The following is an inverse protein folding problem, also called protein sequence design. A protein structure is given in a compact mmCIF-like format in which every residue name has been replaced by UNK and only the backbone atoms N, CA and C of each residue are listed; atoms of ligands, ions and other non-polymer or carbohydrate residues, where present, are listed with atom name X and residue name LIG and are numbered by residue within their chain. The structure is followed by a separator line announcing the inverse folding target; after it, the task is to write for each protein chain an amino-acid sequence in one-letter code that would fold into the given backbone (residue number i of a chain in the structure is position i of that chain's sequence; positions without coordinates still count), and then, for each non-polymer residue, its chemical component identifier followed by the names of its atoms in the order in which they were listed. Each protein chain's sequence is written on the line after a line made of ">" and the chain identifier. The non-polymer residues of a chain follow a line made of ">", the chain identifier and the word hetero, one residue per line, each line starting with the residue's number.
data_IF_112838317521
#
_entry.id   IF_112838317521
#
_cell.length_a   1.000
_cell.length_b   1.000
_cell.length_c   1.000
_cell.angle_alpha   90.00
_cell.angle_beta   90.00
_cell.angle_gamma   90.00
#
_symmetry.space_group_name_H-M   'P 1'
#
loop_
_entity.id
_entity.type
_entity.pdbx_description
1 polymer ?
#
# COMPACT_ATOMS: atom_id res chain seq x y z
N UNK A 1 -23.55 -32.60 55.17
CA UNK A 1 -22.01 -33.24 55.62
C UNK A 1 -21.79 -34.93 54.88
N UNK A 2 -20.53 -34.80 54.63
CA UNK A 2 -20.34 -35.04 53.28
C UNK A 2 -19.94 -37.28 53.41
N UNK A 3 -19.96 -37.47 51.99
CA UNK A 3 -18.91 -38.17 51.54
C UNK A 3 -19.24 -39.44 50.07
N UNK A 4 -18.30 -39.75 49.37
CA UNK A 4 -17.17 -40.02 48.88
C UNK A 4 -16.88 -40.86 48.03
N UNK A 5 -16.85 -40.77 46.88
CA UNK A 5 -15.94 -41.60 45.77
C UNK A 5 -16.95 -43.02 45.33
N UNK A 6 -16.90 -43.06 43.90
CA UNK A 6 -15.95 -43.26 42.97
C UNK A 6 -16.28 -43.87 41.75
N UNK A 7 -15.58 -43.49 40.51
CA UNK A 7 -17.10 -43.81 39.48
C UNK A 7 -16.00 -43.85 37.84
N UNK A 8 -14.99 -43.60 37.70
CA UNK A 8 -13.94 -43.41 36.55
C UNK A 8 -14.78 -44.38 35.90
N UNK A 9 -14.73 -43.06 34.21
CA UNK A 9 -15.36 -43.76 32.71
C UNK A 9 -14.26 -42.96 32.18
N UNK A 10 -13.27 -43.23 31.95
CA UNK A 10 -12.58 -43.35 30.62
C UNK A 10 -12.20 -41.87 29.73
N UNK A 11 -10.75 -41.08 30.50
CA UNK A 11 -10.11 -40.39 29.54
C UNK A 11 -9.07 -41.06 28.82
N UNK A 12 -9.99 -41.74 27.65
CA UNK A 12 -8.61 -41.89 26.68
C UNK A 12 -8.44 -41.14 25.29
N UNK A 13 -7.85 -40.21 26.09
CA UNK A 13 -7.00 -39.46 24.67
C UNK A 13 -6.22 -38.62 25.68
N UNK A 14 -5.08 -38.55 24.25
CA UNK A 14 -4.12 -37.71 25.29
C UNK A 14 -3.67 -36.55 25.30
N UNK A 15 -3.08 -35.44 25.58
CA UNK A 15 -3.12 -34.27 26.13
C UNK A 15 -2.91 -32.98 25.19
N UNK A 16 -3.47 -31.57 25.72
CA UNK A 16 -2.61 -30.80 25.23
C UNK A 16 -3.18 -29.46 26.64
N UNK A 17 -2.27 -29.15 27.20
CA UNK A 17 -2.36 -27.79 28.30
C UNK A 17 -2.07 -26.66 27.79
N UNK A 18 -2.94 -25.96 27.20
CA UNK A 18 -2.32 -24.39 27.23
C UNK A 18 -1.80 -24.10 28.42
N UNK A 19 -0.55 -23.85 28.66
CA UNK A 19 -0.15 -23.39 29.78
C UNK A 19 -0.64 -21.49 29.70
N UNK A 20 -1.16 -21.06 30.72
CA UNK A 20 -1.35 -19.57 31.07
C UNK A 20 -0.01 -18.97 31.04
N UNK A 21 -0.04 -17.77 29.98
CA UNK A 21 1.47 -16.99 30.82
C UNK A 21 1.35 -15.69 30.59
N UNK A 22 0.94 -14.81 31.46
CA UNK A 22 0.52 -13.55 31.44
C UNK A 22 1.88 -12.98 31.12
N UNK A 23 1.98 -12.35 30.07
CA UNK A 23 2.88 -10.84 29.86
C UNK A 23 2.37 -10.09 29.18
N UNK A 24 1.53 -8.92 29.58
CA UNK A 24 0.99 -8.19 28.96
C UNK A 24 2.88 -6.70 28.59
N UNK A 25 3.10 -6.89 27.63
CA UNK A 25 4.11 -6.27 26.85
C UNK A 25 3.51 -5.99 25.40
N UNK A 26 3.26 -5.18 24.75
CA UNK A 26 3.10 -4.42 23.47
C UNK A 26 4.05 -4.83 22.82
N UNK A 27 3.67 -5.76 21.38
CA UNK A 27 4.67 -5.51 20.19
C UNK A 27 3.33 -5.25 19.22
N UNK A 28 2.38 -3.86 18.98
CA UNK A 28 1.78 -3.71 18.19
C UNK A 28 2.59 -2.91 17.11
N UNK A 29 4.41 -3.27 17.05
CA UNK A 29 4.67 -3.59 15.02
C UNK A 29 3.94 -4.29 14.62
N UNK A 30 3.06 -3.79 13.54
CA UNK A 30 2.62 -4.18 12.63
C UNK A 30 3.99 -4.15 11.63
N UNK A 31 4.15 -5.54 11.54
CA UNK A 31 5.05 -5.81 10.43
C UNK A 31 4.79 -4.99 9.00
N UNK A 32 5.63 -4.16 8.77
CA UNK A 32 5.79 -2.93 7.48
C UNK A 32 5.70 -4.28 6.56
N UNK A 33 5.45 -5.35 6.03
CA UNK A 33 5.07 -6.54 5.16
C UNK A 33 4.09 -4.86 4.09
N UNK A 34 4.59 -3.77 4.10
CA UNK A 34 4.22 -3.28 3.13
C UNK A 34 4.46 -3.80 1.61
N UNK A 35 3.53 -4.35 1.34
CA UNK A 35 2.75 -4.62 -0.18
C UNK A 35 4.00 -4.94 -0.97
N UNK A 36 4.70 -5.47 -1.07
CA UNK A 36 5.87 -5.50 -2.09
C UNK A 36 5.14 -6.70 -3.51
N UNK A 37 3.77 -6.98 -2.86
CA UNK A 37 3.47 -7.85 -4.41
C UNK A 37 2.44 -6.87 -5.01
N UNK A 38 2.06 -5.92 -5.14
CA UNK A 38 1.15 -5.30 -6.01
C UNK A 38 2.11 -3.74 -6.03
N UNK A 39 2.90 -3.60 -6.91
CA UNK A 39 3.34 -2.10 -7.89
C UNK A 39 2.03 -2.21 -8.82
N UNK A 40 1.13 -1.50 -8.71
CA UNK A 40 0.15 -1.20 -9.45
C UNK A 40 0.13 -0.33 -10.03
N UNK A 41 0.21 -0.42 -11.93
CA UNK A 41 0.43 0.78 -12.55
C UNK A 41 -1.63 1.26 -12.57
N UNK A 42 -1.60 2.38 -12.02
CA UNK A 42 -2.68 3.20 -11.93
C UNK A 42 -3.25 4.10 -13.35
N UNK A 43 -3.82 3.62 -13.93
CA UNK A 43 -4.59 4.54 -14.74
C UNK A 43 -5.20 5.79 -14.34
N UNK A 44 -4.40 7.00 -14.39
CA UNK A 44 -4.89 8.71 -14.06
C UNK A 44 -4.61 9.15 -14.75
N UNK A 45 -5.95 10.15 -14.70
CA UNK A 45 -5.33 11.67 -15.54
C UNK A 45 -4.85 12.72 -14.75
N UNK A 46 -4.24 13.40 -15.81
CA UNK A 46 -3.92 14.58 -15.54
C UNK A 46 -4.13 15.42 -14.42
N UNK A 47 -5.39 15.75 -13.90
CA UNK A 47 -5.98 16.48 -12.92
C UNK A 47 -5.87 15.91 -11.67
N UNK A 48 -6.37 14.40 -11.77
CA UNK A 48 -6.13 13.31 -10.48
C UNK A 48 -4.64 13.35 -10.22
N UNK A 49 -3.49 13.63 -11.10
CA UNK A 49 -2.34 13.86 -10.18
C UNK A 49 -1.96 14.83 -10.17
N UNK A 50 -2.33 16.30 -10.59
CA UNK A 50 -2.27 17.54 -10.26
C UNK A 50 -2.52 17.34 -8.77
N UNK A 51 -4.10 17.70 -8.33
CA UNK A 51 -4.64 17.55 -7.61
C UNK A 51 -4.40 16.91 -6.15
N UNK A 52 -3.86 15.24 -6.66
CA UNK A 52 -2.88 15.20 -5.57
C UNK A 52 -1.34 15.22 -5.29
N UNK A 53 -0.59 16.27 -5.87
CA UNK A 53 0.69 16.42 -6.06
C UNK A 53 0.17 17.97 -4.80
N UNK A 54 1.17 18.06 -3.95
CA UNK A 54 1.31 18.86 -3.19
C UNK A 54 2.52 20.04 -3.44
N UNK A 55 2.97 21.09 -4.07
CA UNK A 55 4.23 21.61 -4.58
C UNK A 55 4.96 22.01 -3.26
N UNK A 56 4.39 22.30 -1.82
CA UNK A 56 4.81 22.52 -0.97
C UNK A 56 5.33 21.14 -0.08
N UNK A 57 5.36 20.27 -0.16
CA UNK A 57 5.72 19.35 0.56
C UNK A 57 6.14 18.28 -0.34
N UNK A 58 7.80 18.24 -0.52
CA UNK A 58 8.82 17.66 -1.59
C UNK A 58 8.88 16.04 -0.85
N UNK A 59 8.55 15.74 0.55
CA UNK A 59 8.60 14.46 1.03
C UNK A 59 7.22 13.81 1.15
N UNK A 60 6.45 14.15 0.71
CA UNK A 60 4.75 13.87 0.62
C UNK A 60 4.82 12.52 -0.25
N UNK A 61 4.35 11.24 0.39
CA UNK A 61 3.66 10.61 -0.75
C UNK A 61 2.77 10.86 -1.47
N UNK A 62 2.44 10.76 -3.17
CA UNK A 62 1.29 10.99 -3.83
C UNK A 62 0.72 9.54 -3.35
N UNK A 63 -1.09 9.93 -2.87
CA UNK A 63 -2.08 9.49 -2.36
C UNK A 63 -3.23 9.95 -3.14
N UNK A 64 -4.03 8.76 -3.89
CA UNK A 64 -5.27 9.28 -4.74
C UNK A 64 -6.22 8.29 -4.83
N UNK A 65 -7.55 8.32 -4.02
CA UNK A 65 -8.22 7.68 -3.32
C UNK A 65 -8.03 6.66 -2.14
N UNK A 66 -7.30 7.07 -1.39
CA UNK A 66 -6.61 6.27 -0.10
C UNK A 66 -5.33 5.01 -0.81
N UNK A 67 -4.98 5.53 -1.91
CA UNK A 67 -3.97 4.22 -2.67
C UNK A 67 -2.71 4.87 -3.06
N UNK A 68 -1.94 4.65 -2.47
CA UNK A 68 -0.33 4.82 -2.69
C UNK A 68 0.33 5.05 -4.16
N UNK A 69 0.50 5.85 -4.65
CA UNK A 69 1.04 6.07 -6.03
C UNK A 69 2.21 5.87 -6.43
N UNK A 70 3.19 5.21 -7.28
CA UNK A 70 4.15 4.99 -7.29
C UNK A 70 4.50 5.07 -9.16
N UNK A 71 3.59 4.46 -9.57
CA UNK A 71 3.70 4.00 -11.20
C UNK A 71 2.31 4.33 -11.43
N UNK A 72 1.90 4.86 -12.93
CA UNK A 72 0.74 5.22 -13.52
C UNK A 72 0.73 5.10 -14.98
N UNK A 73 -0.42 4.99 -15.56
CA UNK A 73 -0.99 4.99 -16.65
C UNK A 73 -1.47 6.38 -17.46
N UNK A 74 -0.98 6.60 -18.48
CA UNK A 74 -2.10 8.23 -19.02
C UNK A 74 -1.85 7.88 -20.34
N UNK A 75 -3.02 8.50 -20.76
CA UNK A 75 -3.31 8.77 -22.18
C UNK A 75 -3.11 10.38 -22.98
N UNK A 76 -3.02 10.70 -23.80
CA UNK A 76 -2.94 12.47 -23.77
C UNK A 76 -2.35 13.04 -25.14
N UNK A 77 -2.80 13.74 -25.88
CA UNK A 77 -2.41 14.26 -27.01
C UNK A 77 -1.29 14.85 -26.58
N UNK A 78 0.06 14.28 -27.54
CA UNK A 78 1.43 15.19 -27.32
C UNK A 78 1.03 16.48 -27.97
N UNK A 79 1.46 17.79 -27.79
CA UNK A 79 1.21 19.21 -27.74
C UNK A 79 2.33 19.67 -28.26
N UNK A 80 3.72 19.55 -27.69
CA UNK A 80 4.77 20.12 -27.96
C UNK A 80 5.83 18.83 -27.73
N UNK A 81 7.46 18.67 -28.37
CA UNK A 81 8.04 18.10 -27.92
C UNK A 81 9.50 19.12 -27.88
N UNK A 82 10.53 18.86 -27.15
CA UNK A 82 11.96 19.00 -27.05
C UNK A 82 13.03 17.93 -26.85
N UNK A 83 13.64 18.45 -27.83
CA UNK A 83 14.84 16.92 -27.84
C UNK A 83 16.09 17.40 -27.35
N UNK A 84 16.79 17.06 -27.15
CA UNK A 84 18.20 17.20 -26.38
C UNK A 84 19.44 16.04 -26.78
N UNK A 85 20.32 16.44 -26.84
CA UNK A 85 21.22 15.08 -26.49
C UNK A 85 21.30 13.91 -25.76
N UNK A 86 20.12 14.14 -24.28
CA UNK A 86 20.31 13.27 -23.49
C UNK A 86 18.48 12.79 -23.29
N UNK A 87 18.51 13.40 -23.39
CA UNK A 87 16.39 13.32 -23.41
C UNK A 87 15.49 13.68 -24.18
N UNK A 88 14.58 13.50 -24.42
CA UNK A 88 13.49 13.70 -25.08
C UNK A 88 12.32 14.18 -23.99
N UNK A 89 11.70 15.34 -24.13
CA UNK A 89 10.30 16.36 -23.47
C UNK A 89 9.44 16.59 -24.09
N UNK A 90 8.70 15.89 -23.46
CA UNK A 90 7.05 15.87 -24.20
C UNK A 90 6.20 17.02 -23.49
N UNK A 91 5.45 17.57 -24.64
CA UNK A 91 3.87 18.23 -23.23
C UNK A 91 2.96 17.17 -23.76
N UNK A 92 2.24 16.71 -22.59
CA UNK A 92 0.99 15.94 -22.78
C UNK A 92 -0.25 16.47 -22.47
N UNK A 93 -1.30 16.76 -23.20
CA UNK A 93 -2.53 16.88 -22.61
C UNK A 93 -3.98 15.81 -22.85
N UNK A 94 -4.96 15.42 -21.54
CA UNK A 94 -5.33 14.57 -21.63
C UNK A 94 -6.81 15.13 -21.94
N UNK A 95 -6.97 16.51 -22.01
CA UNK A 95 -8.27 16.97 -21.71
C UNK A 95 -8.73 17.29 -20.31
N UNK A 96 -8.09 16.96 -19.65
CA UNK A 96 -8.00 17.13 -17.68
C UNK A 96 -7.02 18.34 -17.44
N UNK A 97 -6.14 17.92 -17.93
CA UNK A 97 -4.84 19.00 -17.85
C UNK A 97 -3.57 18.80 -18.73
N UNK A 98 -2.33 19.62 -18.51
CA UNK A 98 -1.15 19.27 -19.39
C UNK A 98 -0.15 18.92 -17.92
N UNK A 99 0.65 17.90 -18.30
CA UNK A 99 1.85 17.76 -17.94
C UNK A 99 3.32 17.76 -18.65
N UNK A 100 4.56 17.68 -18.24
CA UNK A 100 5.30 16.95 -19.51
C UNK A 100 6.01 16.11 -18.78
N UNK A 101 6.60 15.33 -19.57
CA UNK A 101 7.23 13.94 -19.33
C UNK A 101 8.23 13.61 -19.72
N UNK A 102 9.65 13.48 -19.08
CA UNK A 102 11.06 13.19 -19.42
C UNK A 102 11.14 11.92 -19.97
N UNK A 103 11.55 11.60 -20.89
CA UNK A 103 12.41 10.40 -21.66
C UNK A 103 13.71 10.39 -21.52
N UNK A 104 14.08 9.54 -20.96
CA UNK A 104 15.89 9.72 -21.15
C UNK A 104 16.17 8.41 -22.20
#
# INVERSE_FOLDING_TARGET
>A
MFSQFDGNVAFSGGGFMPSQSFQSTDPGYSSSSKNRDSQVLLPLTVKQIKDASNPNDEKSNIVVDGVDVNNIKLVGMVSDRVERATDVSFSIDDGTGRLVCHRW
#
